data_IF_920734114993
#
_entry.id   IF_920734114993
#
_cell.length_a   1.000
_cell.length_b   1.000
_cell.length_c   1.000
_cell.angle_alpha   90.00
_cell.angle_beta   90.00
_cell.angle_gamma   90.00
#
_symmetry.space_group_name_H-M   'P 1'
#
loop_
_entity.id
_entity.type
_entity.pdbx_description
1 polymer ?
#
# COMPACT_ATOMS: atom_id res chain seq x y z
N UNK A 1 -10.23 -9.24 -14.14
CA UNK A 1 -10.95 -8.22 -12.91
C UNK A 1 -9.95 -7.79 -12.03
N UNK A 2 -9.82 -6.62 -11.63
CA UNK A 2 -8.99 -6.28 -10.69
C UNK A 2 -9.62 -5.73 -9.44
N UNK A 3 -8.67 -6.19 -8.23
CA UNK A 3 -9.79 -5.92 -7.14
C UNK A 3 -8.22 -5.08 -6.49
N UNK A 4 -8.75 -3.78 -5.74
CA UNK A 4 -8.33 -2.47 -5.42
C UNK A 4 -8.38 -2.71 -3.81
N UNK A 5 -7.38 -2.65 -3.29
CA UNK A 5 -7.47 -3.01 -1.57
C UNK A 5 -7.43 -1.65 -1.10
N UNK A 6 -7.67 -0.70 -0.22
CA UNK A 6 -7.03 -0.21 0.63
C UNK A 6 -7.13 -0.67 2.08
N UNK A 7 -5.55 -0.91 2.41
CA UNK A 7 -5.30 -1.63 3.87
C UNK A 7 -5.40 0.17 4.83
N UNK A 8 -6.10 -0.64 5.82
CA UNK A 8 -6.11 0.78 7.00
C UNK A 8 -5.44 -0.47 8.24
N UNK A 9 -3.86 -0.33 8.22
CA UNK A 9 -2.91 -0.84 9.17
C UNK A 9 -2.66 -0.04 10.26
N UNK A 10 -2.92 1.20 10.19
CA UNK A 10 -3.22 1.72 11.70
C UNK A 10 -4.29 2.83 12.27
N UNK A 11 -4.60 3.42 13.17
CA UNK A 11 -5.77 4.19 13.40
C UNK A 11 -5.91 5.62 13.44
N UNK A 12 -4.27 6.09 12.64
CA UNK A 12 -3.81 7.52 12.13
C UNK A 12 -4.17 7.46 11.51
N UNK A 13 -4.78 6.52 10.62
CA UNK A 13 -5.54 6.49 9.05
C UNK A 13 -6.53 7.45 9.29
N UNK A 14 -7.03 7.44 9.90
CA UNK A 14 -8.71 8.40 10.66
C UNK A 14 -8.28 9.83 11.07
N UNK A 15 -6.94 9.96 11.13
CA UNK A 15 -6.65 11.60 11.59
C UNK A 15 -7.11 12.25 10.33
N UNK A 16 -6.78 13.75 10.20
CA UNK A 16 -7.34 15.15 9.28
C UNK A 16 -5.95 14.75 8.91
N UNK A 17 -6.00 14.98 7.52
CA UNK A 17 -4.67 15.25 6.41
C UNK A 17 -5.50 16.24 5.57
N UNK A 18 -5.11 17.77 6.17
CA UNK A 18 -5.58 18.71 5.70
C UNK A 18 -7.27 19.24 5.67
N UNK A 19 -7.87 19.01 4.76
CA UNK A 19 -9.42 19.09 4.61
C UNK A 19 -10.35 17.21 4.23
N UNK A 20 -9.90 16.37 4.56
CA UNK A 20 -10.60 14.89 4.51
C UNK A 20 -9.44 14.22 5.46
N UNK A 21 -9.76 13.45 5.80
CA UNK A 21 -9.20 12.36 6.83
C UNK A 21 -8.07 11.23 5.82
N UNK A 22 -6.88 11.09 6.28
CA UNK A 22 -5.93 10.13 5.59
C UNK A 22 -6.52 8.99 4.83
N UNK A 23 -7.28 8.51 5.16
CA UNK A 23 -8.51 7.56 4.57
C UNK A 23 -9.38 7.92 3.45
N UNK A 24 -9.85 8.95 3.45
CA UNK A 24 -10.47 9.63 2.45
C UNK A 24 -9.83 10.11 1.09
N UNK A 25 -8.70 10.44 1.61
CA UNK A 25 -7.88 11.03 0.57
C UNK A 25 -6.90 9.59 -0.11
N UNK A 26 -6.92 8.49 0.51
CA UNK A 26 -6.10 7.58 0.06
C UNK A 26 -7.68 6.58 -0.80
N UNK A 27 -8.60 6.35 -0.50
CA UNK A 27 -9.48 5.89 -0.61
C UNK A 27 -10.10 6.73 -2.29
N UNK A 28 -10.17 8.00 -2.19
CA UNK A 28 -9.93 8.92 -3.27
C UNK A 28 -9.63 8.56 -4.43
N UNK A 29 -7.87 8.15 -3.88
CA UNK A 29 -6.92 7.93 -4.75
C UNK A 29 -7.30 6.65 -5.58
N UNK A 30 -7.66 5.87 -4.54
CA UNK A 30 -7.64 4.33 -5.49
C UNK A 30 -8.97 4.27 -6.00
N UNK A 31 -10.01 4.96 -5.94
CA UNK A 31 -11.25 5.26 -6.67
C UNK A 31 -10.76 6.02 -7.72
N UNK A 32 -10.05 7.03 -7.46
CA UNK A 32 -9.61 7.82 -9.23
C UNK A 32 -8.77 6.42 -10.24
N UNK A 33 -7.94 5.91 -9.65
CA UNK A 33 -7.05 4.81 -10.97
C UNK A 33 -8.52 4.15 -11.03
N UNK A 34 -9.38 3.57 -10.20
CA UNK A 34 -10.27 2.63 -10.47
C UNK A 34 -10.74 3.16 -11.67
N UNK A 35 -11.17 4.43 -12.03
CA UNK A 35 -11.86 5.08 -13.04
C UNK A 35 -10.98 5.34 -14.30
N UNK A 36 -9.61 5.25 -14.11
CA UNK A 36 -8.68 6.05 -14.95
C UNK A 36 -8.27 4.74 -15.79
N UNK A 37 -8.34 3.32 -15.41
CA UNK A 37 -7.69 2.04 -15.70
C UNK A 37 -8.70 1.25 -16.22
N UNK A 38 -8.27 1.00 -17.72
CA UNK A 38 -9.20 0.05 -18.68
C UNK A 38 -9.43 -1.13 -18.40
N UNK A 39 -8.77 -1.73 -17.01
CA UNK A 39 -9.30 -3.33 -16.52
C UNK A 39 -10.35 -2.88 -15.85
N UNK A 40 -11.77 -3.74 -15.96
CA UNK A 40 -12.58 -3.71 -14.91
C UNK A 40 -12.10 -3.74 -13.58
N UNK A 41 -12.25 -2.67 -12.50
CA UNK A 41 -12.00 -2.76 -10.81
C UNK A 41 -12.92 -2.35 -10.11
N UNK A 42 -12.45 -3.09 -8.62
CA UNK A 42 -13.63 -3.25 -8.40
C UNK A 42 -12.56 -2.86 -6.75
N UNK A 43 -13.26 -1.94 -5.58
CA UNK A 43 -12.58 -1.07 -4.69
C UNK A 43 -13.02 -1.37 -3.48
N UNK A 44 -12.40 -1.73 -2.52
CA UNK A 44 -12.63 -2.56 -1.22
C UNK A 44 -12.11 -1.67 -0.11
N UNK A 45 -12.21 -1.77 1.22
CA UNK A 45 -11.02 -1.49 2.17
C UNK A 45 -11.34 -2.69 2.90
N UNK A 46 -9.65 -3.19 3.54
CA UNK A 46 -9.73 -4.06 4.46
C UNK A 46 -9.51 -2.99 5.92
N UNK A 47 -9.50 -3.61 6.81
CA UNK A 47 -9.98 -3.32 8.10
C UNK A 47 -10.10 -3.78 9.20
N UNK A 48 -9.35 -3.94 10.53
CA UNK A 48 -10.25 -4.40 11.41
C UNK A 48 -11.76 -4.84 11.90
N UNK A 49 -12.34 -5.36 12.42
CA UNK A 49 -13.93 -5.84 12.69
C UNK A 49 -14.06 -4.34 13.70
N UNK A 50 -13.41 -4.09 14.78
CA UNK A 50 -13.39 -3.03 15.53
C UNK A 50 -13.89 -1.69 14.97
N UNK A 51 -13.33 -1.28 13.87
CA UNK A 51 -13.34 0.01 13.35
C UNK A 51 -14.56 -0.38 12.09
N UNK A 52 -14.51 -1.33 11.65
CA UNK A 52 -15.40 -1.77 10.34
C UNK A 52 -16.90 -0.44 10.33
N UNK A 53 -17.06 -0.71 11.45
CA UNK A 53 -18.33 1.01 11.34
C UNK A 53 -18.02 2.33 11.20
N UNK A 54 -16.87 2.71 10.40
CA UNK A 54 -16.31 3.82 10.25
C UNK A 54 -15.93 4.27 9.11
N UNK A 55 -16.19 2.88 8.21
CA UNK A 55 -16.38 3.15 6.79
C UNK A 55 -17.20 2.49 6.11
N UNK A 56 -18.62 2.62 6.82
CA UNK A 56 -19.71 2.25 6.00
C UNK A 56 -19.93 3.54 5.60
N UNK A 57 -19.69 4.71 5.09
CA UNK A 57 -19.79 5.77 4.46
C UNK A 57 -19.08 5.60 2.85
N UNK A 58 -18.35 4.47 2.76
CA UNK A 58 -17.56 4.31 1.18
C UNK A 58 -18.35 3.49 0.82
N UNK A 59 -18.91 3.93 -0.41
CA UNK A 59 -19.62 3.30 -1.02
C UNK A 59 -18.63 1.79 -2.05
N UNK A 60 -18.05 1.28 -1.61
CA UNK A 60 -17.52 0.11 -1.72
C UNK A 60 -17.47 -0.89 -0.74
N UNK A 61 -16.97 -2.31 -1.13
CA UNK A 61 -16.67 -3.18 -0.11
C UNK A 61 -15.58 -3.58 1.02
N UNK A 62 -16.27 -3.63 1.98
CA UNK A 62 -15.20 -3.90 3.27
C UNK A 62 -15.20 -5.54 3.58
N UNK A 63 -13.66 -5.57 3.61
CA UNK A 63 -12.65 -6.62 3.79
C UNK A 63 -12.83 -6.77 5.23
N UNK A 64 -13.38 -6.97 5.89
CA UNK A 64 -13.05 -7.53 7.76
C UNK A 64 -11.89 -7.98 7.93
N UNK A 65 -10.69 -7.74 8.46
CA UNK A 65 -9.52 -8.92 8.38
C UNK A 65 -8.31 -7.67 9.65
N UNK A 66 -7.67 -8.12 10.00
CA UNK A 66 -6.34 -7.64 10.33
C UNK A 66 -5.15 -7.50 8.93
N UNK A 67 -5.64 -6.32 8.60
CA UNK A 67 -4.61 -5.76 7.56
C UNK A 67 -2.91 -5.54 7.57
N UNK A 68 -2.38 -5.76 9.19
CA UNK A 68 -1.04 -5.87 9.35
C UNK A 68 -1.00 -7.51 9.52
N UNK A 69 -1.76 -8.43 9.53
CA UNK A 69 -1.21 -10.06 8.99
C UNK A 69 -1.54 -10.33 7.61
N UNK A 70 -0.20 -10.65 6.51
CA UNK A 70 -0.71 -11.13 5.31
C UNK A 70 -1.79 -12.25 5.06
N UNK A 71 -1.27 -12.94 6.35
CA UNK A 71 -2.50 -14.28 6.23
C UNK A 71 -3.88 -14.09 6.18
N UNK A 72 -4.18 -13.46 7.51
CA UNK A 72 -6.26 -12.54 7.30
C UNK A 72 -6.16 -11.99 6.17
N UNK A 73 -5.27 -10.89 5.90
CA UNK A 73 -6.15 -10.28 4.71
C UNK A 73 -5.95 -11.18 3.30
N UNK A 74 -4.81 -12.54 3.20
CA UNK A 74 -5.80 -13.48 1.96
C UNK A 74 -6.63 -14.15 2.22
N UNK A 75 -7.13 -14.44 3.61
CA UNK A 75 -8.15 -14.92 3.86
C UNK A 75 -9.63 -14.68 3.65
N UNK A 76 -9.41 -12.82 3.85
CA UNK A 76 -10.84 -12.22 3.56
C UNK A 76 -10.12 -12.35 1.94
N UNK A 77 -9.77 -11.89 1.23
CA UNK A 77 -9.24 -11.80 -0.17
C UNK A 77 -10.08 -13.27 -0.74
N UNK A 78 -9.88 -14.25 -0.63
CA UNK A 78 -10.09 -15.92 -0.80
C UNK A 78 -11.65 -15.73 -0.81
N UNK A 79 -12.14 -15.43 0.38
CA UNK A 79 -13.83 -15.40 0.49
C UNK A 79 -14.51 -14.18 -0.72
N UNK A 80 -14.16 -13.41 -1.01
CA UNK A 80 -14.10 -12.06 -1.56
C UNK A 80 -14.65 -12.79 -3.07
N UNK A 81 -15.43 -11.74 -4.46
CA UNK A 81 -15.61 -11.92 -5.18
C UNK A 81 -13.92 -12.53 -6.14
N UNK A 82 -14.60 -13.44 -7.39
CA UNK A 82 -13.50 -13.67 -8.35
C UNK A 82 -12.89 -12.24 -8.81
N UNK A 83 -11.77 -12.44 -8.84
CA UNK A 83 -10.37 -11.13 -9.41
C UNK A 83 -9.27 -12.03 -9.77
N UNK A 84 -8.41 -11.44 -10.84
CA UNK A 84 -7.79 -12.10 -11.46
C UNK A 84 -5.96 -11.43 -10.56
N UNK A 85 -6.72 -10.15 -10.36
CA UNK A 85 -5.05 -9.38 -10.19
C UNK A 85 -5.84 -8.59 -9.12
N UNK A 86 -4.78 -8.51 -7.31
CA UNK A 86 -4.74 -7.70 -7.04
C UNK A 86 -4.13 -6.36 -6.58
N UNK A 87 -4.33 -5.23 -6.26
CA UNK A 87 -3.67 -4.11 -5.99
C UNK A 87 -3.91 -3.61 -4.68
N UNK A 88 -2.83 -4.09 -3.39
CA UNK A 88 -3.18 -3.53 -1.95
C UNK A 88 -2.34 -2.20 -1.83
N UNK A 89 -3.12 -1.09 -1.03
CA UNK A 89 -2.83 0.10 -1.11
C UNK A 89 -2.72 0.71 0.15
N UNK A 90 -1.52 1.24 0.86
CA UNK A 90 -1.54 1.37 2.22
C UNK A 90 -2.37 2.38 3.06
N UNK A 91 -3.29 2.40 2.96
CA UNK A 91 -3.81 3.99 3.52
C UNK A 91 -2.93 5.20 4.12
N UNK A 92 -1.49 4.80 4.59
CA UNK A 92 -1.28 5.73 5.44
C UNK A 92 -0.37 6.42 3.99
N UNK A 93 -0.39 6.20 2.81
CA UNK A 93 0.23 6.58 1.81
C UNK A 93 -0.52 7.90 1.15
N UNK A 94 -1.64 8.56 1.75
CA UNK A 94 -2.42 9.42 0.84
C UNK A 94 -1.79 10.54 -0.06
N UNK A 95 -0.40 10.34 -0.30
CA UNK A 95 -0.04 11.47 -1.48
C UNK A 95 0.38 10.66 -2.76
N UNK A 96 -0.04 9.21 -3.19
CA UNK A 96 0.60 8.57 -3.69
C UNK A 96 -0.18 9.00 -5.05
N UNK A 97 0.49 8.65 -6.37
CA UNK A 97 -0.43 9.30 -7.19
C UNK A 97 -0.92 8.06 -8.14
N UNK A 98 -1.91 8.18 -9.23
CA UNK A 98 -2.71 7.42 -9.37
C UNK A 98 -1.51 6.77 -10.93
N UNK A 99 -0.66 7.34 -11.32
CA UNK A 99 0.50 7.08 -12.42
C UNK A 99 1.27 5.96 -11.69
N UNK A 100 1.61 5.94 -10.25
CA UNK A 100 2.66 4.74 -9.72
C UNK A 100 1.55 3.80 -9.63
N UNK A 101 0.15 3.60 -9.55
CA UNK A 101 -0.64 2.83 -9.77
C UNK A 101 -0.70 1.84 -11.01
N UNK A 102 -0.77 2.79 -12.14
CA UNK A 102 -0.45 2.77 -13.61
C UNK A 102 0.65 2.14 -13.96
N UNK A 103 2.00 2.30 -13.46
CA UNK A 103 3.20 2.01 -13.43
C UNK A 103 3.57 0.87 -12.73
N UNK A 104 2.99 0.68 -11.94
CA UNK A 104 2.92 -0.69 -11.20
C UNK A 104 1.70 -1.73 -12.12
N UNK A 105 1.10 -1.59 -12.54
CA UNK A 105 0.46 -2.24 -12.89
C UNK A 105 0.77 -2.95 -14.51
N UNK A 106 1.67 -1.63 -15.33
CA UNK A 106 2.16 -1.81 -16.33
C UNK A 106 2.98 -2.97 -16.67
N UNK A 107 4.25 -2.93 -15.43
CA UNK A 107 5.15 -3.56 -15.23
C UNK A 107 4.62 -5.51 -15.08
N UNK A 108 3.36 -5.55 -14.75
CA UNK A 108 3.08 -7.09 -14.51
C UNK A 108 2.58 -7.68 -15.91
N UNK A 109 4.06 -7.82 -16.61
CA UNK A 109 3.96 -8.63 -17.88
C UNK A 109 4.12 -10.05 -17.88
N UNK A 110 3.77 -10.61 -19.04
CA UNK A 110 4.69 -11.91 -19.22
C UNK A 110 4.78 -12.59 -17.84
N UNK A 111 5.71 -13.10 -17.15
CA UNK A 111 5.64 -14.16 -16.51
C UNK A 111 6.04 -13.72 -14.51
N UNK A 112 5.67 -12.67 -14.74
CA UNK A 112 5.55 -11.76 -13.52
C UNK A 112 4.50 -11.59 -12.78
N UNK A 113 4.55 -11.76 -11.86
CA UNK A 113 3.42 -12.49 -10.87
C UNK A 113 2.91 -11.22 -9.75
N UNK A 114 3.80 -10.56 -9.41
CA UNK A 114 3.71 -9.58 -8.80
C UNK A 114 5.09 -8.26 -8.91
N UNK A 115 4.62 -7.24 -8.35
CA UNK A 115 4.86 -6.17 -8.53
C UNK A 115 4.87 -4.80 -7.45
N UNK A 116 6.29 -4.42 -6.84
CA UNK A 116 5.95 -3.27 -6.08
C UNK A 116 6.49 -1.88 -6.23
N UNK A 117 6.84 -0.71 -5.73
CA UNK A 117 7.46 0.49 -6.24
C UNK A 117 8.38 0.12 -5.08
N UNK A 118 9.54 0.93 -5.56
CA UNK A 118 10.37 0.86 -4.51
C UNK A 118 11.38 1.88 -4.68
N UNK A 119 11.78 2.62 -3.47
CA UNK A 119 12.87 3.52 -3.58
C UNK A 119 14.44 2.96 -2.79
N UNK A 120 14.95 3.71 -2.87
CA UNK A 120 16.61 3.53 -2.38
C UNK A 120 16.81 4.28 -0.80
N UNK A 121 17.21 3.92 -0.02
CA UNK A 121 17.71 4.92 0.99
C UNK A 121 18.97 5.67 0.51
N UNK A 122 18.44 6.83 1.33
CA UNK A 122 19.57 8.31 0.52
C UNK A 122 20.45 8.43 2.17
N UNK A 123 19.76 7.79 3.44
CA UNK A 123 20.54 8.05 5.00
C UNK A 123 21.35 6.67 4.82
N UNK A 124 22.09 6.95 5.76
CA UNK A 124 23.52 5.72 6.50
C UNK A 124 22.30 5.47 7.24
N UNK A 125 22.66 3.91 6.97
CA UNK A 125 21.58 3.19 8.04
C UNK A 125 23.03 1.76 8.74
N UNK A 126 22.14 2.19 10.18
CA UNK A 126 22.79 1.22 11.49
C UNK A 126 22.38 0.14 11.96
N UNK A 127 22.55 -0.74 11.89
CA UNK A 127 22.25 -2.15 12.52
C UNK A 127 22.71 -1.67 13.98
N UNK A 128 21.64 -1.75 14.83
CA UNK A 128 22.01 -1.65 16.19
C UNK A 128 21.34 -3.15 17.05
N UNK A 129 21.87 -3.20 18.19
CA UNK A 129 21.83 -4.54 19.17
C UNK A 129 20.56 -4.08 19.97
N UNK A 130 20.05 -5.13 21.09
CA UNK A 130 18.95 -4.30 21.55
C UNK A 130 19.16 -3.75 22.68
N UNK A 131 20.39 -3.59 23.11
CA UNK A 131 21.12 -2.51 24.00
C UNK A 131 21.31 -1.34 23.83
N UNK A 132 20.72 -1.07 22.12
CA UNK A 132 21.12 0.58 21.59
C UNK A 132 22.51 0.71 21.08
N UNK A 133 23.25 0.11 20.74
CA UNK A 133 24.80 0.09 20.29
C UNK A 133 24.63 -0.12 19.28
N UNK A 134 25.55 0.49 18.42
CA UNK A 134 25.84 0.30 16.87
C UNK A 134 26.78 -0.71 16.88
N UNK A 135 25.80 -2.04 16.32
CA UNK A 135 26.95 -3.16 15.62
C UNK A 135 27.33 -2.84 14.29
N UNK A 136 26.87 -2.19 13.46
CA UNK A 136 28.00 -2.18 11.99
C UNK A 136 26.68 -0.93 10.70
N UNK A 137 27.44 -0.41 9.61
CA UNK A 137 26.77 0.50 9.33
C UNK A 137 26.33 -0.54 7.94
N UNK A 138 24.81 -0.28 7.81
CA UNK A 138 24.50 -1.38 6.29
C UNK A 138 24.74 -0.85 5.48
N UNK A 139 24.80 -1.64 4.28
CA UNK A 139 24.92 -1.02 3.17
C UNK A 139 23.90 -0.90 2.26
N UNK A 140 23.40 0.38 1.95
CA UNK A 140 22.05 1.09 1.57
C UNK A 140 22.22 0.63 0.27
N UNK A 141 22.93 -0.09 -0.28
CA UNK A 141 22.50 -0.27 -2.07
C UNK A 141 21.90 -1.80 -2.15
N UNK A 142 22.10 -2.66 -0.73
CA UNK A 142 21.32 -3.62 -0.78
C UNK A 142 19.78 -3.84 0.28
N UNK A 143 19.43 -2.84 0.01
CA UNK A 143 17.84 -2.36 0.59
C UNK A 143 17.34 -1.20 0.27
N UNK A 144 16.19 -2.04 0.22
CA UNK A 144 15.19 -0.79 -0.60
C UNK A 144 13.66 -0.49 0.44
N UNK A 145 13.51 0.78 0.62
CA UNK A 145 12.04 0.94 1.22
C UNK A 145 11.04 0.81 0.35
N UNK A 146 10.26 -0.46 0.59
CA UNK A 146 8.84 -0.56 0.02
C UNK A 146 7.99 0.43 0.26
N UNK A 147 6.98 0.79 -1.46
CA UNK A 147 5.84 2.01 -1.26
C UNK A 147 4.59 0.46 -1.97
N UNK A 148 3.62 1.16 -2.20
CA UNK A 148 2.27 1.16 -2.68
C UNK A 148 1.56 1.64 -3.83
N UNK A 149 1.18 1.07 -4.48
CA UNK A 149 0.70 -0.39 -4.40
C UNK A 149 1.06 -1.66 -4.56
N UNK A 150 1.16 -2.69 -3.82
CA UNK A 150 1.45 -3.75 -4.14
C UNK A 150 0.71 -4.57 -5.38
N UNK A 151 0.71 -4.96 -6.15
CA UNK A 151 -0.04 -5.33 -7.49
C UNK A 151 0.14 -7.07 -7.49
N UNK A 152 -0.66 -8.21 -7.62
CA UNK A 152 -0.39 -9.37 -7.11
C UNK A 152 -1.52 -10.03 -8.16
N UNK A 153 -0.96 -11.27 -9.10
CA UNK A 153 -1.94 -11.94 -9.40
C UNK A 153 -2.70 -12.84 -8.44
N UNK A 154 -3.81 -13.36 -8.27
CA UNK A 154 -4.65 -14.09 -7.64
C UNK A 154 -4.32 -15.47 -6.98
N UNK A 155 -3.93 -15.95 -8.45
CA UNK A 155 -2.94 -17.47 -8.60
C UNK A 155 -1.53 -17.71 -7.82
N UNK A 156 -1.27 -16.57 -7.28
CA UNK A 156 0.24 -16.60 -6.69
C UNK A 156 -0.05 -16.20 -5.20
N UNK A 157 -1.06 -15.92 -4.83
CA UNK A 157 -1.17 -16.12 -3.03
C UNK A 157 -0.91 -17.34 -2.89
N UNK A 158 -0.30 -17.14 -2.10
CA UNK A 158 -0.72 -18.60 -0.69
C UNK A 158 -1.47 -18.21 0.28
N UNK A 159 -2.25 -18.51 0.19
CA UNK A 159 -3.68 -18.88 1.10
C UNK A 159 -3.18 -19.43 2.46
N UNK A 160 -2.49 -20.56 2.58
CA UNK A 160 -2.22 -21.07 3.43
C UNK A 160 -0.37 -20.82 4.36
N UNK A 161 0.03 -20.06 3.60
CA UNK A 161 1.69 -19.72 4.46
C UNK A 161 1.32 -18.44 5.07
N UNK A 162 2.45 -18.59 6.29
CA UNK A 162 2.49 -17.04 7.01
C UNK A 162 3.52 -16.20 6.81
N UNK A 163 4.02 -16.46 5.32
CA UNK A 163 5.09 -15.63 5.07
C UNK A 163 4.48 -13.90 4.83
N UNK A 164 5.61 -13.05 5.35
CA UNK A 164 5.15 -11.41 5.40
C UNK A 164 5.93 -10.77 4.72
N UNK A 165 6.65 -11.33 3.55
CA UNK A 165 7.59 -10.32 2.66
C UNK A 165 6.65 -9.58 1.91
N UNK A 166 5.49 -9.59 1.43
CA UNK A 166 4.09 -8.95 0.77
C UNK A 166 3.06 -8.47 1.67
N UNK A 167 2.11 -7.41 1.66
CA UNK A 167 0.98 -7.54 2.09
C UNK A 167 -0.10 -8.96 2.37
N UNK A 168 0.32 -9.57 1.55
CA UNK A 168 -0.59 -11.32 0.94
C UNK A 168 1.00 -12.06 1.13
N UNK A 169 0.97 -12.91 1.46
CA UNK A 169 1.91 -14.45 1.48
C UNK A 169 1.95 -14.77 -0.04
N UNK A 170 3.15 -14.88 -0.71
CA UNK A 170 3.11 -15.29 -1.78
C UNK A 170 3.84 -16.86 -2.04
N UNK A 171 3.37 -18.00 -2.91
CA UNK A 171 3.68 -19.03 -3.31
C UNK A 171 5.28 -19.04 -3.62
N UNK A 172 6.16 -20.06 -3.63
CA UNK A 172 7.34 -20.09 -3.47
C UNK A 172 7.71 -19.99 -4.94
N UNK A 173 8.63 -19.78 -5.59
CA UNK A 173 8.77 -19.54 -7.03
C UNK A 173 7.82 -18.22 -7.72
N UNK A 174 7.12 -17.76 -6.85
CA UNK A 174 6.31 -16.18 -7.84
C UNK A 174 7.94 -15.35 -8.17
N UNK A 175 7.53 -15.15 -9.51
CA UNK A 175 8.23 -13.89 -10.01
C UNK A 175 7.87 -12.81 -9.78
N UNK A 176 9.02 -11.76 -9.30
CA UNK A 176 8.73 -10.40 -8.03
C UNK A 176 9.24 -9.49 -9.22
N UNK A 177 8.33 -8.12 -9.34
CA UNK A 177 9.74 -7.39 -10.04
C UNK A 177 9.37 -5.87 -9.52
N UNK A 178 9.86 -5.17 -9.66
CA UNK A 178 9.77 -3.79 -8.74
C UNK A 178 10.27 -2.84 -10.01
N UNK A 179 8.70 -1.11 -9.49
CA UNK A 179 9.14 -0.45 -10.44
C UNK A 179 9.82 0.92 -9.12
N UNK A 180 10.66 2.03 -9.50
CA UNK A 180 10.24 3.56 -9.29
C UNK A 180 9.12 3.58 -8.35
N UNK A 181 9.26 3.68 -6.95
CA UNK A 181 8.17 4.70 -6.26
C UNK A 181 7.79 6.10 -6.55
N UNK A 182 6.86 7.00 -6.24
CA UNK A 182 6.87 8.24 -6.00
C UNK A 182 7.30 9.11 -5.30
N UNK A 183 7.92 9.72 -5.25
CA UNK A 183 9.12 10.79 -3.74
C UNK A 183 7.83 11.15 -3.02
N UNK A 184 6.39 11.44 -3.51
CA UNK A 184 5.18 12.01 -2.45
C UNK A 184 4.87 10.68 -1.77
N UNK A 185 4.87 9.52 -2.79
CA UNK A 185 4.28 8.08 -1.68
C UNK A 185 5.02 8.47 -0.22
N UNK A 186 4.64 8.96 0.74
CA UNK A 186 5.56 8.91 1.81
C UNK A 186 4.21 8.38 2.89
N UNK A 187 4.76 7.46 3.54
CA UNK A 187 4.09 6.99 4.76
C UNK A 187 4.09 7.81 5.92
N UNK A 188 2.83 8.11 6.63
CA UNK A 188 2.48 8.79 7.58
C UNK A 188 2.46 7.87 9.21
N UNK A 189 3.17 7.48 10.06
CA UNK A 189 3.53 6.97 10.89
C UNK A 189 3.10 7.71 12.16
N UNK A 190 3.46 9.09 12.18
CA UNK A 190 3.07 9.98 13.33
C UNK A 190 2.71 11.39 12.95
N UNK A 191 1.68 11.69 14.04
CA UNK A 191 1.44 13.14 13.94
C UNK A 191 2.46 14.48 13.06
N UNK A 192 3.59 13.99 13.41
CA UNK A 192 4.40 14.70 13.05
C UNK A 192 4.23 14.77 11.51
N UNK A 193 4.18 13.29 10.91
CA UNK A 193 4.59 13.27 9.69
C UNK A 193 3.17 13.96 8.71
N UNK A 194 1.93 14.04 9.46
CA UNK A 194 0.61 14.57 8.78
C UNK A 194 1.25 16.08 8.49
N UNK A 195 1.79 16.49 9.55
CA UNK A 195 2.17 18.51 9.03
C UNK A 195 3.10 18.68 8.24
N UNK A 196 4.27 17.30 8.56
CA UNK A 196 5.37 17.60 7.03
C UNK A 196 4.71 17.36 6.04
N UNK A 197 3.44 16.42 5.82
CA UNK A 197 2.87 16.55 4.54
C UNK A 197 1.52 17.45 4.27
N UNK A 198 1.21 17.76 5.39
CA UNK A 198 -0.06 19.40 4.93
C UNK A 198 0.75 20.60 4.79
N UNK A 199 2.24 20.52 4.65
CA UNK A 199 3.05 21.16 3.93
C UNK A 199 3.86 21.09 2.99
N UNK A 200 3.47 20.00 2.37
CA UNK A 200 3.94 19.50 1.01
C UNK A 200 2.58 20.07 0.40
N UNK A 201 1.32 19.32 0.47
CA UNK A 201 0.20 20.23 0.02
C UNK A 201 0.16 20.80 -0.23
N UNK A 202 0.78 22.06 0.89
CA UNK A 202 0.41 23.76 0.62
C UNK A 202 1.06 24.08 -0.15
N UNK A 203 2.41 23.52 -0.15
CA UNK A 203 3.63 24.09 -1.11
C UNK A 203 3.36 23.70 -2.44
N UNK A 204 2.46 22.04 -2.90
CA UNK A 204 1.98 21.96 -4.08
C UNK A 204 0.78 23.17 -4.72
N UNK A 205 0.22 23.51 -3.78
CA UNK A 205 -1.16 24.15 -4.04
C UNK A 205 -0.15 25.53 -4.30
N UNK A 206 0.38 26.23 -3.68
CA UNK A 206 0.93 27.49 -4.04
C UNK A 206 2.29 27.50 -5.60
N UNK A 207 2.71 26.23 -5.86
CA UNK A 207 3.48 26.31 -7.12
C UNK A 207 1.93 25.93 -8.47
N UNK A 208 0.76 25.98 -8.10
CA UNK A 208 0.06 25.39 -8.98
C UNK A 208 0.03 24.01 -9.48
N UNK A 209 0.07 23.47 -8.61
CA UNK A 209 0.39 21.95 -9.21
C UNK A 209 -0.60 20.99 -8.28
#
# INVERSE_FOLDING_TARGET
>A
VLKVVVAVTLPIAFEKLHKDSILITSVGLARAFCLETSVKSQLAIAINEEDSHRVAQFSCEVLTCDPNSPKSLAAALGESDSFDLVAIHDSQRPLTRTIQFHRTLEALIGQVDAVRPVSRFTETLKLVTPEQTVKQTIDRNSILRVSTPEIVRYEAIDFKSDRSNWFVPLKEGTKCAKVDADLESLRINSLADISLLESLIFWQQSMGR
#
